data_IF_042387505946
#
_entry.id   IF_042387505946
#
_cell.length_a   1.000
_cell.length_b   1.000
_cell.length_c   1.000
_cell.angle_alpha   90.00
_cell.angle_beta   90.00
_cell.angle_gamma   90.00
#
_symmetry.space_group_name_H-M   'P 1'
#
loop_
_entity.id
_entity.type
_entity.pdbx_description
1 polymer ?
#
# COMPACT_ATOMS: atom_id res chain seq x y z
N UNK A 1 -60.07 11.10 15.13
CA UNK A 1 -58.75 10.94 15.40
C UNK A 1 -58.68 11.02 16.53
N UNK A 2 -58.28 9.88 16.83
CA UNK A 2 -57.56 8.80 18.22
C UNK A 2 -55.95 8.20 18.10
N UNK A 3 -55.28 8.72 18.88
CA UNK A 3 -53.51 7.49 18.88
C UNK A 3 -52.53 8.10 18.39
N UNK A 4 -51.45 8.52 19.03
CA UNK A 4 -50.82 7.77 19.94
C UNK A 4 -49.71 9.02 20.53
N UNK A 5 -49.92 8.90 21.21
CA UNK A 5 -48.28 9.93 22.16
C UNK A 5 -47.05 8.94 21.63
N UNK A 6 -45.86 9.67 21.76
CA UNK A 6 -44.40 9.47 21.29
C UNK A 6 -44.21 9.00 23.19
N UNK A 7 -42.99 7.89 22.83
CA UNK A 7 -42.43 7.14 23.89
C UNK A 7 -41.49 6.76 23.22
N UNK A 8 -39.80 7.71 23.33
CA UNK A 8 -38.57 7.31 23.24
C UNK A 8 -37.95 5.87 23.96
N UNK A 9 -37.38 5.11 22.87
CA UNK A 9 -36.72 4.47 23.61
C UNK A 9 -35.02 4.48 22.93
N UNK A 10 -34.27 5.22 23.79
CA UNK A 10 -33.37 5.44 23.54
C UNK A 10 -31.96 4.84 24.49
N UNK A 11 -31.27 4.02 23.30
CA UNK A 11 -30.36 3.05 24.40
C UNK A 11 -30.51 1.20 24.31
N UNK A 12 -29.42 1.06 23.65
CA UNK A 12 -28.50 0.35 24.01
C UNK A 12 -27.60 -0.34 23.13
N UNK A 13 -26.05 0.60 23.60
CA UNK A 13 -24.96 0.51 22.91
C UNK A 13 -24.27 -0.69 22.90
N UNK A 14 -24.60 -2.10 22.78
CA UNK A 14 -23.81 -3.10 22.92
C UNK A 14 -22.44 -3.29 22.99
N UNK A 15 -21.80 -3.31 23.96
CA UNK A 15 -20.55 -2.95 24.35
C UNK A 15 -19.84 -4.21 23.63
N UNK A 16 -18.69 -3.97 22.11
CA UNK A 16 -17.82 -5.31 22.03
C UNK A 16 -16.85 -5.44 23.05
N UNK A 17 -17.34 -6.56 23.11
CA UNK A 17 -16.31 -7.48 24.45
C UNK A 17 -15.19 -7.90 23.39
N UNK A 18 -13.95 -6.98 23.33
CA UNK A 18 -13.04 -7.33 22.82
C UNK A 18 -12.43 -8.63 23.29
N UNK A 19 -12.04 -10.04 22.68
CA UNK A 19 -11.88 -11.17 23.58
C UNK A 19 -10.88 -11.01 23.37
N UNK A 20 -10.33 -11.12 25.56
CA UNK A 20 -8.22 -10.85 25.32
C UNK A 20 -7.66 -12.15 25.12
N UNK A 21 -7.33 -11.63 24.29
CA UNK A 21 -5.63 -12.87 23.91
C UNK A 21 -5.90 -14.27 23.78
N UNK A 22 -6.34 -14.74 23.08
CA UNK A 22 -5.08 -16.14 22.34
C UNK A 22 -3.78 -15.94 22.50
N UNK A 23 -2.83 -16.00 23.69
CA UNK A 23 -1.71 -15.95 23.21
C UNK A 23 -1.87 -17.73 22.88
N UNK A 24 -1.15 -17.38 21.65
CA UNK A 24 -0.97 -19.55 21.34
C UNK A 24 0.54 -19.25 22.22
N UNK A 25 0.81 -19.92 23.14
CA UNK A 25 1.30 -20.23 24.10
C UNK A 25 2.10 -21.48 23.45
N UNK A 26 3.05 -21.32 22.51
CA UNK A 26 3.17 -22.78 22.01
C UNK A 26 3.83 -23.55 22.67
N UNK A 27 3.23 -24.50 23.53
CA UNK A 27 3.61 -25.61 24.58
C UNK A 27 4.14 -26.21 23.53
N UNK A 28 5.77 -26.38 23.64
CA UNK A 28 6.58 -27.59 23.48
C UNK A 28 6.76 -29.04 24.28
N UNK A 29 5.53 -29.87 23.23
CA UNK A 29 5.95 -31.59 23.76
C UNK A 29 7.50 -31.85 23.43
N UNK A 30 7.89 -31.99 24.77
CA UNK A 30 9.27 -33.28 24.12
C UNK A 30 8.60 -34.09 23.43
N UNK A 31 9.66 -34.42 22.12
CA UNK A 31 9.47 -35.38 21.41
C UNK A 31 10.25 -36.10 21.65
N UNK A 32 9.97 -37.49 22.11
CA UNK A 32 10.94 -38.75 22.62
C UNK A 32 11.90 -38.84 21.27
N UNK A 33 13.32 -39.27 21.62
CA UNK A 33 14.58 -39.20 21.09
C UNK A 33 13.57 -40.56 20.57
N UNK A 34 13.91 -40.66 19.24
CA UNK A 34 13.57 -41.76 18.14
C UNK A 34 12.51 -41.45 17.19
N UNK A 35 11.21 -41.04 17.62
CA UNK A 35 9.69 -40.67 16.68
C UNK A 35 10.51 -40.11 15.20
N UNK A 36 11.34 -39.93 14.82
CA UNK A 36 11.57 -39.50 13.25
C UNK A 36 12.76 -41.19 12.65
N UNK A 37 11.62 -42.12 13.12
CA UNK A 37 12.09 -43.56 12.19
C UNK A 37 11.33 -43.09 10.59
N UNK A 38 12.11 -42.33 9.73
CA UNK A 38 11.71 -41.75 7.98
C UNK A 38 11.47 -43.92 7.44
N UNK A 39 9.98 -43.93 7.18
CA UNK A 39 9.32 -44.48 6.24
C UNK A 39 9.42 -44.37 4.98
N UNK A 40 10.16 -43.08 4.66
CA UNK A 40 10.67 -42.73 3.36
C UNK A 40 12.04 -43.68 3.34
N UNK A 41 12.15 -44.90 2.38
CA UNK A 41 13.37 -44.95 1.71
C UNK A 41 14.20 -43.83 1.31
N UNK A 42 15.57 -44.75 1.10
CA UNK A 42 16.56 -43.26 0.55
C UNK A 42 16.09 -42.72 -0.69
N UNK A 43 15.41 -42.11 -0.87
CA UNK A 43 15.42 -40.56 -1.89
C UNK A 43 16.31 -39.77 -1.98
N UNK A 44 17.39 -39.58 -2.58
CA UNK A 44 18.44 -39.14 -2.50
C UNK A 44 18.40 -37.77 -2.86
N UNK A 45 17.48 -36.90 -1.88
CA UNK A 45 17.44 -35.62 -2.02
C UNK A 45 18.30 -34.61 -0.92
N UNK A 46 18.98 -34.25 -1.24
CA UNK A 46 19.96 -33.10 -0.06
C UNK A 46 19.04 -32.05 -0.38
N UNK A 47 18.97 -31.74 1.24
CA UNK A 47 18.24 -30.84 1.35
C UNK A 47 19.16 -29.13 1.20
N UNK A 48 19.21 -28.63 0.58
CA UNK A 48 20.27 -27.42 0.63
C UNK A 48 19.70 -26.28 1.27
N UNK A 49 20.33 -25.66 2.01
CA UNK A 49 20.30 -24.33 2.84
C UNK A 49 19.53 -23.26 2.04
N UNK A 50 18.55 -22.72 1.92
CA UNK A 50 18.20 -21.35 0.76
C UNK A 50 19.26 -20.24 1.38
N UNK A 51 19.28 -20.19 0.24
CA UNK A 51 20.67 -18.85 -0.12
C UNK A 51 19.62 -17.45 0.51
N UNK A 52 20.16 -17.12 1.58
CA UNK A 52 19.77 -15.25 1.65
C UNK A 52 19.23 -14.56 0.49
N UNK A 53 18.11 -14.16 -0.16
CA UNK A 53 17.90 -13.81 -1.08
C UNK A 53 18.71 -12.05 -0.69
N UNK A 54 19.92 -11.54 -1.81
CA UNK A 54 20.43 -10.19 -1.57
C UNK A 54 19.21 -9.30 -2.54
N UNK A 55 18.94 -8.82 -1.12
CA UNK A 55 17.41 -7.64 -1.48
C UNK A 55 18.30 -6.35 -1.76
N UNK A 56 18.83 -5.93 -3.19
CA UNK A 56 18.82 -4.80 -3.51
C UNK A 56 18.34 -3.76 -2.62
N UNK A 57 19.05 -3.11 -1.90
CA UNK A 57 17.98 -1.49 -1.00
C UNK A 57 17.53 -0.74 -2.95
N UNK A 58 16.28 -0.74 -2.36
CA UNK A 58 15.63 0.66 -3.79
C UNK A 58 16.63 2.21 -3.11
N UNK A 59 16.65 2.70 -3.77
CA UNK A 59 17.03 3.72 -4.11
C UNK A 59 16.00 4.85 -3.58
N UNK A 60 15.87 5.73 -3.35
CA UNK A 60 14.98 6.94 -2.54
C UNK A 60 14.49 7.78 -3.53
N UNK A 61 14.18 8.69 -3.80
CA UNK A 61 13.45 9.98 -4.73
C UNK A 61 12.72 10.45 -4.47
N UNK A 62 12.17 11.33 -4.27
CA UNK A 62 11.33 12.21 -4.43
C UNK A 62 10.50 12.70 -5.19
N UNK A 63 8.83 13.02 -4.91
CA UNK A 63 8.06 13.26 -6.29
C UNK A 63 7.28 14.55 -5.42
N UNK A 64 7.16 15.67 -6.17
CA UNK A 64 6.52 16.99 -5.87
C UNK A 64 4.95 16.68 -6.59
N UNK A 65 4.40 16.97 -5.27
CA UNK A 65 2.74 17.08 -6.25
C UNK A 65 2.16 17.72 -5.77
N UNK A 66 0.68 18.21 -5.87
CA UNK A 66 0.13 19.26 -5.59
C UNK A 66 -1.57 18.87 -6.09
N UNK A 67 -2.32 19.20 -5.17
CA UNK A 67 -3.62 19.25 -5.32
C UNK A 67 -4.53 19.75 -6.46
N UNK A 68 -3.66 21.33 -6.65
CA UNK A 68 -3.98 22.00 -7.84
C UNK A 68 -3.02 21.92 -8.91
N UNK A 69 -3.24 22.10 -10.25
CA UNK A 69 -2.84 22.53 -11.31
C UNK A 69 -1.69 23.58 -11.32
N UNK A 70 -1.22 23.73 -11.95
CA UNK A 70 0.26 24.89 -12.16
C UNK A 70 1.38 25.09 -10.76
N UNK A 71 1.16 23.87 -10.28
CA UNK A 71 2.39 24.14 -8.97
C UNK A 71 1.55 24.42 -7.89
N UNK A 72 0.59 25.12 -8.10
CA UNK A 72 -0.48 26.03 -6.66
C UNK A 72 -0.88 25.34 -5.14
N UNK A 73 -0.51 25.72 -4.33
CA UNK A 73 -0.61 25.10 -3.04
C UNK A 73 -2.25 24.58 -2.88
N UNK A 74 -2.27 23.39 -2.42
CA UNK A 74 -1.59 22.82 -1.60
C UNK A 74 -0.42 21.61 -2.19
N UNK A 75 0.74 21.73 -1.74
CA UNK A 75 1.47 20.66 -2.28
C UNK A 75 2.43 19.82 -1.10
N UNK A 76 3.14 18.66 -1.33
CA UNK A 76 3.59 18.00 -1.03
C UNK A 76 4.81 17.02 -1.47
N UNK A 77 5.74 17.00 -0.74
CA UNK A 77 7.22 16.01 -1.58
C UNK A 77 7.37 14.90 -1.05
N UNK A 78 6.93 13.62 -1.52
CA UNK A 78 6.19 12.54 -1.40
C UNK A 78 8.00 12.04 -1.37
N UNK A 79 8.25 10.86 -0.34
CA UNK A 79 9.13 10.55 -0.65
C UNK A 79 8.56 9.03 -1.13
N UNK A 80 9.58 8.38 -2.41
CA UNK A 80 9.17 7.31 -2.57
C UNK A 80 10.33 6.25 -3.27
N UNK A 81 9.53 4.89 -2.94
CA UNK A 81 10.83 4.11 -3.29
C UNK A 81 11.36 3.63 -4.87
N UNK A 82 12.54 3.88 -4.96
CA UNK A 82 12.43 3.68 -6.50
C UNK A 82 12.08 2.02 -7.16
N UNK A 83 11.61 1.83 -8.20
CA UNK A 83 11.32 0.82 -8.62
C UNK A 83 10.16 -0.21 -7.79
N UNK A 84 9.16 0.35 -7.19
CA UNK A 84 8.56 0.22 -6.02
C UNK A 84 7.15 1.08 -6.37
N UNK A 85 5.86 0.20 -5.86
CA UNK A 85 4.72 0.96 -6.21
C UNK A 85 4.30 1.38 -4.80
N UNK A 86 3.78 3.04 -5.15
CA UNK A 86 3.73 3.46 -3.77
C UNK A 86 1.95 4.11 -3.85
N UNK A 87 1.53 3.80 -3.01
CA UNK A 87 0.02 4.08 -2.86
C UNK A 87 -0.21 5.25 -2.18
N UNK A 88 -0.74 6.41 -3.17
CA UNK A 88 -1.47 7.15 -2.50
C UNK A 88 -2.71 7.44 -1.67
N UNK A 89 -2.35 8.13 -0.43
CA UNK A 89 -3.38 7.72 0.78
C UNK A 89 -3.87 9.29 1.02
N UNK A 90 -5.43 9.15 1.85
CA UNK A 90 -5.36 10.00 2.57
C UNK A 90 -6.20 10.87 1.34
N UNK A 91 -5.38 12.81 1.38
CA UNK A 91 -5.72 13.64 0.97
C UNK A 91 -5.46 13.56 -0.62
N UNK A 92 -4.38 12.62 -0.69
CA UNK A 92 -3.59 12.81 -1.79
C UNK A 92 -4.19 11.38 -3.01
N UNK A 93 -4.80 10.70 -2.55
CA UNK A 93 -5.66 9.61 -3.10
C UNK A 93 -6.89 10.53 -4.20
N UNK A 94 -6.66 10.26 -5.66
CA UNK A 94 -8.13 10.95 -6.27
C UNK A 94 -7.63 12.45 -6.16
N UNK A 95 -6.90 12.94 -5.82
CA UNK A 95 -7.04 14.76 -5.59
C UNK A 95 -5.76 15.08 -6.40
N UNK A 96 -4.75 14.67 -7.17
CA UNK A 96 -3.50 15.03 -7.41
C UNK A 96 -3.90 16.01 -8.55
N UNK A 97 -3.53 17.37 -8.93
CA UNK A 97 -3.72 17.89 -10.66
C UNK A 97 -2.22 18.29 -11.09
N UNK A 98 -1.16 18.54 -10.14
CA UNK A 98 0.13 18.40 -10.91
C UNK A 98 1.31 17.64 -10.39
N UNK A 99 2.27 17.17 -11.09
CA UNK A 99 3.23 16.53 -10.63
C UNK A 99 4.50 16.57 -11.12
N UNK A 100 5.66 17.09 -10.30
CA UNK A 100 7.22 17.17 -10.55
C UNK A 100 7.92 16.44 -9.93
N UNK A 101 8.53 15.13 -10.57
CA UNK A 101 9.56 14.23 -10.04
C UNK A 101 11.26 14.81 -10.16
N UNK A 102 11.88 14.24 -8.87
CA UNK A 102 12.92 15.20 -9.03
C UNK A 102 14.14 15.02 -10.22
N UNK A 103 15.05 15.15 -10.35
CA UNK A 103 15.51 15.33 -11.83
C UNK A 103 16.48 13.73 -12.20
N UNK A 104 16.31 13.10 -12.92
CA UNK A 104 17.24 11.95 -13.18
C UNK A 104 16.09 11.01 -12.88
N UNK A 105 15.11 10.99 -12.61
CA UNK A 105 13.81 9.97 -12.28
C UNK A 105 12.64 9.73 -13.45
N UNK A 106 12.37 8.76 -13.74
CA UNK A 106 11.16 8.53 -14.49
C UNK A 106 10.33 8.22 -13.81
N UNK A 107 8.82 8.96 -13.66
CA UNK A 107 7.51 8.19 -13.18
C UNK A 107 6.59 7.78 -14.01
N UNK A 108 5.73 7.09 -13.24
CA UNK A 108 4.58 6.40 -13.71
C UNK A 108 3.11 6.71 -12.68
N UNK A 109 1.98 7.53 -13.14
CA UNK A 109 0.79 7.31 -12.14
C UNK A 109 0.20 6.74 -12.82
N UNK A 110 -0.79 6.13 -11.52
CA UNK A 110 -1.70 4.90 -11.81
C UNK A 110 -2.62 5.46 -11.14
N UNK A 111 -3.95 5.12 -11.88
CA UNK A 111 -5.32 5.90 -11.92
C UNK A 111 -6.04 4.61 -10.54
N UNK A 112 -5.67 3.06 -10.61
CA UNK A 112 -5.92 2.59 -8.91
C UNK A 112 -4.86 2.27 -8.36
N UNK A 113 -4.31 1.79 -7.26
CA UNK A 113 -3.61 1.64 -6.35
C UNK A 113 -3.11 0.65 -6.64
N UNK A 114 -2.16 0.22 -6.58
CA UNK A 114 -1.04 -1.10 -6.93
C UNK A 114 -0.58 -0.84 -7.84
N UNK A 115 -0.72 0.05 -8.61
CA UNK A 115 0.21 0.34 -10.43
C UNK A 115 -0.40 -0.20 -11.08
N UNK A 116 -1.78 -0.09 -10.95
CA UNK A 116 -2.54 -1.21 -12.21
C UNK A 116 -3.52 0.02 -12.69
N UNK A 117 -4.67 -0.63 -13.81
CA UNK A 117 -5.57 0.26 -14.61
C UNK A 117 -4.24 1.45 -15.39
N UNK A 118 -5.01 2.11 -15.53
CA UNK A 118 -5.00 3.19 -17.11
C UNK A 118 -3.79 4.64 -15.97
N UNK A 119 -2.78 4.39 -16.96
CA UNK A 119 -1.55 5.13 -16.42
C UNK A 119 -1.19 6.51 -17.30
N UNK A 120 -0.30 7.38 -16.55
CA UNK A 120 0.45 8.14 -17.24
C UNK A 120 1.73 7.89 -17.24
N UNK A 121 2.67 7.62 -18.35
CA UNK A 121 3.95 6.83 -18.23
C UNK A 121 5.08 8.33 -18.71
N UNK A 122 5.99 8.17 -18.62
CA UNK A 122 7.42 8.83 -19.30
C UNK A 122 7.17 10.61 -18.29
N UNK A 123 6.75 10.45 -17.12
CA UNK A 123 6.73 11.55 -16.35
C UNK A 123 8.23 11.93 -15.60
N UNK A 124 8.92 12.84 -16.70
CA UNK A 124 10.09 13.39 -15.88
C UNK A 124 10.29 14.41 -15.70
N UNK A 125 11.48 15.27 -15.21
CA UNK A 125 11.85 16.71 -14.61
C UNK A 125 11.65 17.39 -15.87
N UNK A 126 10.73 18.50 -15.79
CA UNK A 126 9.83 19.22 -14.99
C UNK A 126 8.49 18.62 -14.33
N UNK A 127 8.16 17.85 -14.89
CA UNK A 127 6.79 16.83 -14.62
C UNK A 127 5.30 17.19 -15.40
N UNK A 128 4.80 17.16 -14.85
CA UNK A 128 2.96 17.60 -15.30
C UNK A 128 2.48 18.58 -14.81
N UNK A 129 2.50 19.82 -15.14
CA UNK A 129 1.64 21.13 -14.87
C UNK A 129 0.41 21.07 -15.01
N UNK A 130 -0.51 20.45 -15.30
CA UNK A 130 -1.87 20.15 -15.36
C UNK A 130 -2.15 18.85 -15.87
N UNK A 131 -2.58 17.97 -14.60
CA UNK A 131 -3.23 16.74 -15.53
C UNK A 131 -4.56 16.55 -15.74
N UNK A 132 -5.31 17.63 -16.46
CA UNK A 132 -6.54 17.42 -16.94
C UNK A 132 -6.21 17.40 -18.41
N UNK A 133 -4.82 17.97 -18.50
CA UNK A 133 -4.49 17.85 -20.18
C UNK A 133 -4.81 16.11 -20.77
N UNK A 134 -4.43 15.21 -19.48
CA UNK A 134 -4.31 14.06 -19.43
C UNK A 134 -5.60 13.42 -19.55
N UNK A 135 -6.75 13.64 -19.36
CA UNK A 135 -7.99 12.91 -18.27
C UNK A 135 -7.15 12.14 -17.15
N UNK A 136 -6.79 12.78 -16.80
CA UNK A 136 -5.92 12.07 -15.45
C UNK A 136 -6.00 13.20 -13.78
N UNK A 137 -6.91 13.99 -14.04
CA UNK A 137 -6.84 15.30 -12.61
C UNK A 137 -7.86 14.29 -11.33
N UNK A 138 -6.86 14.51 -10.61
CA UNK A 138 -7.77 14.22 -9.32
C UNK A 138 -8.47 12.74 -9.48
N UNK A 139 -7.78 11.89 -9.74
CA UNK A 139 -7.76 10.68 -10.26
C UNK A 139 -6.59 9.22 -9.96
N UNK A 140 -5.69 9.99 -9.58
CA UNK A 140 -4.42 9.40 -9.38
C UNK A 140 -4.39 8.94 -7.87
N UNK A 141 -4.49 7.23 -7.98
CA UNK A 141 -4.15 6.34 -6.84
C UNK A 141 -2.77 5.95 -6.47
N UNK A 142 -2.06 5.16 -7.20
CA UNK A 142 -1.01 5.19 -7.19
C UNK A 142 0.30 5.64 -8.57
N UNK A 143 1.48 5.91 -7.66
CA UNK A 143 2.77 6.25 -8.69
C UNK A 143 3.84 5.06 -8.39
N UNK A 144 4.56 5.09 -9.46
CA UNK A 144 6.00 4.40 -9.24
C UNK A 144 6.99 5.31 -10.28
N UNK A 145 7.91 5.06 -9.55
CA UNK A 145 8.92 5.96 -10.32
C UNK A 145 10.72 5.13 -10.34
N UNK A 146 11.31 4.95 -11.35
CA UNK A 146 13.12 4.30 -11.69
C UNK A 146 13.78 5.30 -12.05
#
# INVERSE_FOLDING_TARGET
MKLSLATSALLALASAVAVPGTTHEAERIPVPEGFFESHIGSVGFTLVPAEPLKMAARAITHVYVCINADFKPACSNLQVNTGGCYNLVGNWNDAISSIGPDAGTTCTLWFDAGCSGRSVVNIINPGIWNLSDFNFNDVASSIKCV
#
